data_IF_999737939898
#
_entry.id   IF_999737939898
#
_cell.length_a   1.000
_cell.length_b   1.000
_cell.length_c   1.000
_cell.angle_alpha   90.00
_cell.angle_beta   90.00
_cell.angle_gamma   90.00
#
_symmetry.space_group_name_H-M   'P 1'
#
loop_
_entity.id
_entity.type
_entity.pdbx_description
1 polymer ?
#
# COMPACT_ATOMS: atom_id res chain seq x y z
N UNK A 1 -26.33 9.96 24.62
CA UNK A 1 -27.36 10.64 24.27
C UNK A 1 -27.29 10.50 22.71
N UNK A 2 -27.98 9.70 22.39
CA UNK A 2 -28.18 9.24 20.31
C UNK A 2 -28.32 10.95 19.80
N UNK A 3 -28.19 11.17 18.97
CA UNK A 3 -28.32 12.60 18.49
C UNK A 3 -29.47 12.49 17.81
N UNK A 4 -30.15 11.82 17.50
CA UNK A 4 -31.46 11.14 17.06
C UNK A 4 -32.71 10.27 17.47
N UNK A 5 -32.60 9.69 18.86
CA UNK A 5 -33.12 9.14 19.34
C UNK A 5 -33.70 9.39 20.93
N UNK A 6 -35.41 9.84 21.06
CA UNK A 6 -36.05 10.75 21.97
C UNK A 6 -36.41 9.26 22.93
N UNK A 7 -36.39 8.11 22.85
CA UNK A 7 -36.65 7.01 24.02
C UNK A 7 -35.68 6.84 24.85
N UNK A 8 -34.41 7.57 25.38
CA UNK A 8 -33.40 7.24 26.27
C UNK A 8 -33.12 5.43 26.34
N UNK A 9 -33.34 4.94 24.79
CA UNK A 9 -32.28 3.66 24.93
C UNK A 9 -31.08 3.92 24.65
N UNK A 10 -30.37 2.92 25.24
CA UNK A 10 -28.88 3.26 25.31
C UNK A 10 -28.53 3.01 23.84
N UNK A 11 -27.47 4.09 23.24
CA UNK A 11 -26.97 4.02 22.09
C UNK A 11 -26.25 2.41 21.70
N UNK A 12 -26.32 1.77 21.43
CA UNK A 12 -26.15 0.56 21.31
C UNK A 12 -25.91 0.67 20.04
N UNK A 13 -24.51 1.28 19.01
CA UNK A 13 -23.90 0.69 17.95
C UNK A 13 -23.00 0.31 18.99
N UNK A 14 -22.80 -1.12 19.95
CA UNK A 14 -22.10 -1.53 20.64
C UNK A 14 -21.28 -2.20 19.68
N UNK A 15 -20.00 -1.77 19.35
CA UNK A 15 -18.99 -2.33 18.76
C UNK A 15 -18.67 -3.48 19.26
N UNK A 16 -18.22 -4.74 18.49
CA UNK A 16 -18.05 -6.30 19.30
C UNK A 16 -16.96 -6.14 19.42
N UNK A 17 -16.14 -6.77 20.07
CA UNK A 17 -14.51 -6.85 20.15
C UNK A 17 -14.15 -7.60 18.93
N UNK A 18 -13.14 -7.13 18.05
CA UNK A 18 -12.44 -7.29 16.86
C UNK A 18 -13.11 -6.43 15.69
N UNK A 19 -13.83 -5.14 16.09
CA UNK A 19 -14.72 -4.10 14.84
C UNK A 19 -13.49 -3.21 15.06
N UNK A 20 -12.87 -2.96 13.46
CA UNK A 20 -12.17 -2.15 13.53
C UNK A 20 -12.72 -0.64 13.39
N UNK A 21 -12.16 0.48 13.64
CA UNK A 21 -12.73 2.01 13.30
C UNK A 21 -11.61 2.86 12.65
N UNK A 22 -11.82 4.11 11.84
CA UNK A 22 -11.33 4.88 11.25
C UNK A 22 -11.34 6.02 12.59
N UNK A 23 -9.84 6.72 13.13
CA UNK A 23 -9.76 8.07 13.87
C UNK A 23 -8.95 8.67 13.64
N UNK A 24 -9.02 10.27 13.71
CA UNK A 24 -7.79 11.16 14.13
C UNK A 24 -7.34 11.17 15.56
N UNK A 25 -7.60 10.21 15.98
CA UNK A 25 -6.75 10.24 17.46
C UNK A 25 -5.59 9.43 17.61
N UNK A 26 -4.51 9.47 18.30
CA UNK A 26 -3.62 8.94 18.38
C UNK A 26 -3.23 7.89 19.44
N UNK A 27 -3.98 7.78 20.49
CA UNK A 27 -3.83 7.08 21.56
C UNK A 27 -5.11 6.03 21.63
N UNK A 28 -5.51 5.13 22.65
CA UNK A 28 -6.58 4.44 23.09
C UNK A 28 -7.37 4.95 23.48
N UNK A 29 -8.70 4.82 23.48
CA UNK A 29 -9.88 5.50 24.03
C UNK A 29 -10.73 4.87 24.09
N UNK A 30 -11.92 4.45 24.75
CA UNK A 30 -13.36 3.88 25.07
C UNK A 30 -13.03 2.77 24.60
N UNK A 31 -12.53 2.44 25.18
CA UNK A 31 -12.25 0.49 25.18
C UNK A 31 -11.66 0.36 23.17
N UNK A 32 -11.24 1.40 22.65
CA UNK A 32 -10.86 0.94 21.15
C UNK A 32 -9.47 1.29 21.45
N UNK A 33 -8.29 0.05 20.86
CA UNK A 33 -6.65 -0.04 21.17
C UNK A 33 -6.02 0.35 19.69
N UNK A 34 -5.29 0.94 19.49
CA UNK A 34 -4.70 1.69 18.23
C UNK A 34 -3.85 0.33 17.88
N UNK A 35 -4.31 0.16 16.97
CA UNK A 35 -3.45 -1.12 15.86
C UNK A 35 -1.98 -0.70 15.44
N UNK A 36 -1.02 -0.88 15.92
CA UNK A 36 0.22 -0.66 16.17
C UNK A 36 1.24 -1.14 15.90
N UNK A 37 0.71 -2.75 16.41
CA UNK A 37 1.05 -4.19 16.33
C UNK A 37 1.88 -4.00 17.98
N UNK A 38 2.04 -3.54 19.03
CA UNK A 38 2.24 -3.70 20.11
C UNK A 38 1.28 -4.75 20.97
N UNK A 39 1.85 -5.13 22.32
CA UNK A 39 1.17 -6.40 22.48
C UNK A 39 -0.08 -5.70 23.78
N UNK A 40 -1.04 -6.50 24.42
CA UNK A 40 -2.11 -6.32 25.10
C UNK A 40 -2.33 -7.27 26.26
N UNK A 41 -3.08 -6.66 27.07
CA UNK A 41 -3.22 -7.97 28.06
C UNK A 41 -4.22 -9.07 27.54
N UNK A 42 -4.31 -9.90 27.65
CA UNK A 42 -5.81 -11.02 26.94
C UNK A 42 -6.51 -11.44 28.11
N UNK A 43 -5.80 -11.06 29.89
CA UNK A 43 -6.89 -11.35 30.69
C UNK A 43 -7.58 -10.50 31.23
N UNK A 44 -7.15 -8.57 30.49
CA UNK A 44 -8.34 -7.84 30.42
C UNK A 44 -9.12 -7.42 29.14
N UNK A 45 -8.60 -7.96 28.42
CA UNK A 45 -9.65 -8.01 27.50
C UNK A 45 -9.76 -9.52 26.76
N UNK A 46 -10.28 -10.67 27.56
CA UNK A 46 -10.46 -11.73 26.97
C UNK A 46 -11.07 -12.12 25.67
N UNK A 47 -12.33 -10.96 24.95
CA UNK A 47 -13.35 -11.35 24.38
C UNK A 47 -12.12 -10.76 22.92
N UNK A 48 -11.57 -9.66 23.02
CA UNK A 48 -10.61 -9.12 22.31
C UNK A 48 -9.53 -10.55 21.71
N UNK A 49 -9.35 -11.25 22.65
CA UNK A 49 -7.84 -12.17 22.42
C UNK A 49 -8.98 -14.10 22.00
N UNK A 50 -9.94 -14.04 22.22
CA UNK A 50 -10.81 -14.90 21.50
C UNK A 50 -10.79 -14.74 20.23
N UNK A 51 -11.20 -12.98 19.86
CA UNK A 51 -11.47 -12.76 17.93
C UNK A 51 -10.48 -13.24 17.31
N UNK A 52 -9.14 -12.84 17.98
CA UNK A 52 -7.94 -12.36 17.28
C UNK A 52 -6.71 -13.26 17.20
N UNK A 53 -6.87 -14.19 18.10
CA UNK A 53 -5.24 -14.79 18.90
C UNK A 53 -5.29 -15.94 18.08
N UNK A 54 -5.99 -16.62 17.24
CA UNK A 54 -5.44 -17.51 16.19
C UNK A 54 -4.96 -16.81 15.13
N UNK A 55 -4.61 -15.59 15.21
CA UNK A 55 -3.55 -14.70 14.16
C UNK A 55 -2.70 -13.60 14.48
N UNK A 56 -3.24 -12.99 15.64
CA UNK A 56 -2.34 -12.10 16.56
C UNK A 56 -1.73 -12.39 17.73
N UNK A 57 -2.33 -13.56 18.19
CA UNK A 57 -2.33 -14.31 19.59
C UNK A 57 -2.28 -12.74 20.29
N UNK A 58 -1.27 -12.53 21.08
CA UNK A 58 -1.28 -11.27 22.73
C UNK A 58 -1.14 -9.99 22.16
N UNK A 59 -0.92 -9.72 20.40
CA UNK A 59 -0.31 -8.46 19.91
C UNK A 59 -1.82 -8.13 18.84
N UNK A 60 -1.54 -6.93 19.27
CA UNK A 60 -2.36 -5.87 17.98
C UNK A 60 -1.92 -6.23 16.98
N UNK A 61 -2.92 -5.70 16.16
CA UNK A 61 -2.80 -5.77 14.01
C UNK A 61 -1.75 -4.51 14.08
N UNK A 62 -0.98 -4.33 13.34
CA UNK A 62 -0.27 -3.35 12.81
C UNK A 62 -0.48 -2.73 11.10
N UNK A 63 -1.35 -1.74 11.05
CA UNK A 63 -2.19 -1.28 9.87
C UNK A 63 -1.45 -0.23 9.67
N UNK A 64 -0.16 0.37 10.22
CA UNK A 64 0.59 1.53 9.98
C UNK A 64 1.13 1.01 8.48
N UNK A 65 0.64 1.97 7.57
CA UNK A 65 1.01 2.38 5.66
C UNK A 65 0.19 1.37 5.04
N UNK A 66 -0.40 0.38 5.80
CA UNK A 66 -1.43 -0.45 4.71
C UNK A 66 -2.53 0.42 4.29
N UNK A 67 -3.29 -0.01 2.95
CA UNK A 67 -4.64 0.14 3.31
C UNK A 67 -5.71 -1.23 3.54
N UNK A 68 -6.68 -0.78 3.84
CA UNK A 68 -7.54 -2.20 4.51
C UNK A 68 -8.20 -2.17 2.92
N UNK A 69 -8.49 -3.42 2.52
CA UNK A 69 -9.43 -4.09 1.53
C UNK A 69 -10.24 -5.04 1.79
N UNK A 70 -11.70 -4.98 1.30
CA UNK A 70 -12.32 -6.01 1.61
C UNK A 70 -12.27 -7.76 1.28
N UNK A 71 -12.12 -8.92 2.00
CA UNK A 71 -12.02 -10.30 1.62
C UNK A 71 -12.62 -10.29 0.17
N UNK A 72 -11.81 -11.10 -0.59
CA UNK A 72 -12.26 -11.67 -1.86
C UNK A 72 -12.81 -12.73 -2.12
N UNK A 73 -12.91 -13.08 -0.99
CA UNK A 73 -13.43 -14.70 -1.18
C UNK A 73 -14.81 -14.85 0.09
N UNK A 74 -15.62 -15.78 0.37
CA UNK A 74 -16.11 -16.29 1.50
C UNK A 74 -15.13 -16.90 2.65
N UNK A 75 -14.12 -17.45 2.01
CA UNK A 75 -12.58 -17.72 3.02
C UNK A 75 -11.77 -16.86 3.20
N UNK A 76 -12.13 -16.00 4.74
CA UNK A 76 -10.74 -15.62 5.05
C UNK A 76 -9.88 -15.67 5.01
N UNK A 77 -8.83 -16.54 4.30
CA UNK A 77 -7.57 -16.40 4.39
C UNK A 77 -6.46 -15.59 4.66
N UNK A 78 -7.37 -14.51 3.78
CA UNK A 78 -6.18 -13.03 3.56
C UNK A 78 -6.34 -11.95 5.37
N UNK A 79 -7.93 -12.21 5.43
CA UNK A 79 -8.48 -10.89 6.83
C UNK A 79 -7.45 -10.23 7.72
N UNK A 80 -6.38 -11.54 8.14
CA UNK A 80 -5.23 -11.57 9.27
C UNK A 80 -3.90 -11.31 9.00
N UNK A 81 -3.59 -11.22 7.39
CA UNK A 81 -2.27 -11.30 7.14
C UNK A 81 -2.10 -9.76 6.13
N UNK A 82 -0.82 -9.31 6.79
CA UNK A 82 -0.38 -8.36 5.53
C UNK A 82 0.04 -8.80 4.42
N UNK A 83 -0.43 -8.15 3.44
CA UNK A 83 -0.41 -8.04 1.98
C UNK A 83 0.42 -7.49 1.37
N UNK A 84 1.83 -7.88 1.02
CA UNK A 84 2.54 -6.97 -0.11
C UNK A 84 1.82 -5.96 -1.08
N UNK A 85 2.67 -4.98 -1.14
CA UNK A 85 2.34 -4.41 -2.49
C UNK A 85 2.27 -5.35 -3.84
N UNK A 86 1.54 -5.28 -4.91
CA UNK A 86 1.55 -6.61 -6.02
C UNK A 86 1.21 -5.59 -7.00
N UNK A 87 1.69 -5.50 -8.32
CA UNK A 87 1.16 -4.86 -9.85
C UNK A 87 1.10 -5.78 -10.11
N UNK A 88 0.45 -5.75 -11.37
CA UNK A 88 0.82 -6.53 -13.14
C UNK A 88 1.96 -6.50 -13.33
N UNK A 89 2.26 -7.78 -14.33
CA UNK A 89 3.67 -7.52 -14.72
C UNK A 89 3.69 -6.14 -15.46
N UNK A 90 4.90 -5.62 -15.99
CA UNK A 90 4.90 -4.16 -17.31
C UNK A 90 5.63 -5.12 -18.26
N UNK A 91 5.36 -5.91 -18.98
CA UNK A 91 5.93 -6.76 -19.88
C UNK A 91 5.95 -6.72 -21.17
N UNK A 92 7.41 -6.52 -22.04
CA UNK A 92 7.52 -5.97 -23.66
C UNK A 92 8.81 -6.62 -23.92
N UNK A 93 8.70 -6.99 -25.21
CA UNK A 93 10.37 -7.48 -26.19
C UNK A 93 10.74 -6.50 -27.25
N UNK A 94 11.53 -5.95 -27.35
CA UNK A 94 12.06 -5.41 -28.45
C UNK A 94 13.33 -6.63 -29.33
N UNK A 95 12.51 -6.81 -30.22
CA UNK A 95 13.18 -7.94 -31.11
C UNK A 95 13.95 -7.07 -32.64
N UNK A 96 15.23 -6.98 -32.57
CA UNK A 96 16.13 -5.74 -33.41
C UNK A 96 15.57 -4.46 -33.77
N UNK A 97 16.03 -3.72 -33.17
CA UNK A 97 15.48 -2.03 -33.43
C UNK A 97 16.97 -1.57 -33.95
N UNK A 98 16.30 -1.06 -35.24
CA UNK A 98 17.14 0.09 -36.53
C UNK A 98 16.33 0.65 -36.52
N UNK A 99 16.62 1.97 -36.11
CA UNK A 99 16.16 3.23 -36.12
C UNK A 99 17.46 4.49 -36.21
N UNK A 100 17.12 5.10 -37.67
CA UNK A 100 17.75 6.77 -37.82
C UNK A 100 17.31 7.51 -37.37
N UNK A 101 17.95 8.03 -35.93
CA UNK A 101 17.08 9.15 -35.39
C UNK A 101 15.80 9.37 -34.56
N UNK A 102 15.47 7.83 -33.96
CA UNK A 102 14.42 8.00 -33.65
C UNK A 102 13.40 9.17 -32.91
N UNK A 103 12.30 9.85 -32.84
CA UNK A 103 11.44 10.10 -32.11
C UNK A 103 11.42 9.79 -30.98
N UNK A 104 11.70 10.57 -30.02
CA UNK A 104 11.28 10.28 -28.62
C UNK A 104 10.60 11.33 -28.18
N UNK A 105 9.56 10.63 -26.75
CA UNK A 105 8.34 11.24 -26.64
C UNK A 105 7.95 11.18 -24.91
N UNK A 106 7.71 11.53 -23.74
CA UNK A 106 7.51 11.35 -22.65
C UNK A 106 8.39 10.54 -22.05
N UNK A 107 8.31 9.59 -21.54
CA UNK A 107 9.09 8.60 -20.60
C UNK A 107 10.37 8.01 -21.29
N UNK A 108 10.83 8.41 -22.28
CA UNK A 108 11.67 7.87 -23.53
C UNK A 108 12.49 8.94 -23.76
N UNK A 109 13.92 8.88 -23.36
CA UNK A 109 15.27 10.00 -23.83
C UNK A 109 15.94 8.90 -24.26
N UNK A 110 17.11 9.82 -24.98
CA UNK A 110 18.66 9.65 -25.15
C UNK A 110 19.16 8.71 -23.90
N UNK A 111 19.51 7.31 -24.03
CA UNK A 111 20.98 7.06 -23.06
C UNK A 111 21.71 7.90 -22.46
N UNK A 112 22.29 8.57 -21.69
CA UNK A 112 23.42 9.47 -21.14
C UNK A 112 24.76 8.11 -21.30
N UNK A 113 24.63 6.47 -21.03
CA UNK A 113 25.43 5.73 -20.79
C UNK A 113 26.14 5.95 -22.39
N UNK A 114 27.65 5.40 -21.68
CA UNK A 114 28.84 5.66 -23.63
C UNK A 114 28.34 3.99 -24.00
N UNK A 115 28.26 4.62 -25.14
CA UNK A 115 27.77 3.22 -25.90
C UNK A 115 28.94 2.22 -26.27
N UNK A 116 29.25 1.01 -25.71
CA UNK A 116 29.60 0.27 -26.03
C UNK A 116 30.16 -0.05 -27.78
N UNK A 117 29.14 0.36 -28.41
CA UNK A 117 29.03 -0.10 -29.94
C UNK A 117 30.02 1.11 -30.90
N UNK A 118 31.23 0.94 -31.10
CA UNK A 118 31.72 1.70 -31.98
C UNK A 118 31.12 1.72 -32.95
N UNK A 119 31.33 3.05 -33.21
CA UNK A 119 30.71 3.93 -34.84
C UNK A 119 31.07 2.60 -35.71
N UNK A 120 29.90 2.15 -36.69
CA UNK A 120 30.57 0.90 -37.65
C UNK A 120 31.08 2.00 -38.59
N UNK A 121 32.22 2.54 -38.88
CA UNK A 121 32.69 3.08 -40.20
C UNK A 121 32.59 2.01 -41.52
N UNK A 122 31.17 2.47 -42.09
CA UNK A 122 31.63 1.72 -43.55
C UNK A 122 31.29 2.79 -44.41
N UNK A 123 31.77 2.70 -45.77
CA UNK A 123 32.33 3.79 -46.89
C UNK A 123 31.39 5.21 -47.21
N UNK A 124 30.64 5.49 -46.11
CA UNK A 124 29.72 6.93 -46.39
C UNK A 124 29.85 7.41 -45.18
N UNK A 125 30.12 8.71 -45.94
CA UNK A 125 30.65 9.92 -44.87
C UNK A 125 29.36 10.15 -43.75
N UNK A 126 28.60 9.80 -43.92
CA UNK A 126 27.60 9.56 -42.29
C UNK A 126 27.58 8.92 -41.11
N UNK A 127 27.68 9.84 -40.46
CA UNK A 127 28.18 8.86 -38.88
C UNK A 127 26.86 8.18 -38.65
N UNK A 128 27.15 6.50 -38.26
CA UNK A 128 25.63 6.24 -37.75
C UNK A 128 26.03 6.05 -35.96
N UNK A 129 25.07 7.19 -35.75
CA UNK A 129 24.91 7.16 -33.88
C UNK A 129 24.00 6.02 -33.56
N UNK A 130 25.03 5.23 -33.06
CA UNK A 130 24.35 4.02 -32.18
C UNK A 130 23.74 4.48 -31.18
N UNK A 131 22.10 4.81 -31.49
CA UNK A 131 21.36 5.36 -30.10
C UNK A 131 20.51 4.52 -29.15
N UNK A 132 21.20 4.45 -28.13
CA UNK A 132 20.43 4.10 -26.96
C UNK A 132 19.31 5.29 -26.22
N UNK A 133 18.18 4.35 -26.61
CA UNK A 133 17.24 5.17 -25.67
C UNK A 133 16.70 4.06 -24.36
N UNK A 134 16.77 5.20 -23.54
CA UNK A 134 16.23 4.88 -21.89
C UNK A 134 14.96 4.58 -21.87
N UNK A 135 13.99 4.20 -20.90
CA UNK A 135 12.57 4.50 -19.87
C UNK A 135 12.98 4.67 -19.39
N UNK A 136 12.45 5.91 -18.52
CA UNK A 136 11.84 6.17 -17.27
C UNK A 136 10.70 7.39 -17.16
N UNK A 137 9.53 6.34 -16.29
CA UNK A 137 8.57 6.85 -16.41
C UNK A 137 8.66 8.84 -15.77
N UNK A 138 9.31 8.81 -15.17
CA UNK A 138 9.59 9.97 -14.19
C UNK A 138 9.96 11.38 -15.51
N UNK A 139 10.20 11.07 -16.57
CA UNK A 139 10.32 12.08 -17.75
C UNK A 139 9.12 12.38 -18.05
N UNK A 140 8.24 12.13 -17.83
CA UNK A 140 7.25 11.92 -18.63
C UNK A 140 6.41 12.68 -17.34
N UNK A 141 6.37 12.13 -16.23
CA UNK A 141 5.15 13.10 -14.88
C UNK A 141 6.08 12.60 -13.67
N UNK A 142 6.44 13.47 -13.08
CA UNK A 142 7.02 13.63 -11.69
C UNK A 142 6.62 12.67 -10.47
N UNK A 143 4.96 12.39 -10.99
CA UNK A 143 4.54 11.34 -9.84
C UNK A 143 5.27 9.84 -9.85
N UNK A 144 5.95 9.76 -10.92
CA UNK A 144 6.94 8.41 -10.90
C UNK A 144 7.86 8.44 -10.67
N UNK A 145 8.13 7.76 -9.43
CA UNK A 145 9.53 8.08 -8.89
C UNK A 145 9.35 8.37 -7.75
N UNK A 146 8.54 9.08 -7.31
CA UNK A 146 8.56 9.38 -6.14
C UNK A 146 8.09 8.74 -4.45
N UNK A 147 7.23 7.50 -4.42
CA UNK A 147 7.78 6.52 -4.01
C UNK A 147 8.18 5.44 -4.23
N UNK A 148 8.74 4.91 -3.44
CA UNK A 148 9.54 2.89 -3.46
C UNK A 148 8.36 2.01 -4.16
N UNK A 149 6.84 2.46 -3.79
CA UNK A 149 5.75 1.70 -3.91
C UNK A 149 4.58 2.34 -4.24
N UNK A 150 3.78 1.90 -4.88
CA UNK A 150 2.76 2.77 -5.18
C UNK A 150 1.94 3.02 -4.15
N UNK A 151 1.60 4.70 -4.38
CA UNK A 151 0.81 5.41 -3.21
C UNK A 151 0.50 6.39 -3.90
N UNK A 152 -1.21 5.47 -4.00
CA UNK A 152 -2.72 6.71 -4.37
C UNK A 152 -2.36 7.85 -3.73
N UNK A 153 -3.08 8.72 -4.05
CA UNK A 153 -3.13 10.14 -3.29
C UNK A 153 -4.00 10.00 -2.06
N UNK A 154 -3.59 10.36 -1.12
CA UNK A 154 -4.52 9.68 0.48
C UNK A 154 -4.11 10.63 1.81
N UNK A 155 -5.58 10.73 2.56
CA UNK A 155 -4.90 11.06 3.43
C UNK A 155 -5.09 9.83 4.37
N UNK A 156 -4.77 9.94 5.64
CA UNK A 156 -4.37 9.04 6.46
C UNK A 156 -5.12 9.27 7.91
N UNK A 157 -5.32 7.87 8.06
CA UNK A 157 -6.17 8.09 9.62
C UNK A 157 -5.72 6.84 10.66
N UNK A 158 -5.75 6.75 11.49
CA UNK A 158 -5.28 5.61 12.38
C UNK A 158 -6.57 4.41 12.77
N UNK A 159 -5.93 3.50 12.31
CA UNK A 159 -7.20 2.37 12.65
C UNK A 159 -7.41 2.05 14.03
N UNK A 160 -8.36 1.30 14.75
CA UNK A 160 -8.36 1.13 16.23
C UNK A 160 -9.33 0.02 15.73
N UNK A 161 -8.80 -0.73 17.07
CA UNK A 161 -9.92 -2.22 16.98
C UNK A 161 -10.86 -1.99 18.29
N UNK A 162 -11.72 -2.58 18.50
CA UNK A 162 -12.47 -2.53 20.22
C UNK A 162 -12.43 -3.43 20.26
N UNK A 163 -12.06 -3.53 21.43
CA UNK A 163 -11.21 -4.67 22.55
C UNK A 163 -12.41 -4.92 23.64
N UNK A 164 -13.31 -4.06 24.11
CA UNK A 164 -14.26 -4.23 25.17
C UNK A 164 -14.25 -3.46 26.36
N UNK A 165 -14.74 -3.77 27.07
CA UNK A 165 -14.59 -2.81 28.47
C UNK A 165 -13.53 -3.39 29.08
N UNK A 166 -12.30 -2.95 29.72
CA UNK A 166 -11.08 -3.45 30.41
C UNK A 166 -11.82 -3.82 31.66
N UNK A 167 -11.72 -5.09 31.84
CA UNK A 167 -11.76 -6.16 32.70
C UNK A 167 -10.90 -6.11 34.21
N UNK A 168 -11.12 -5.93 35.15
CA UNK A 168 -10.09 -5.83 36.41
C UNK A 168 -9.63 -6.92 37.02
#
# INVERSE_FOLDING_TARGET
KCPTDSSKGKCDFEASPGDLKYSLRTSDHNGWLLCNGRSYSSSQYPELYSAISGSFGSYLPNYSGYFLKAAATSYASNLKTAQQAGLPNISGTITGFWGYRPTKSGAFKNSTFPSPHKKTTGNDSTITENIQIRFNASDYNSIYGRSSTVTPQNYSANVFIYAGRKKY
#
